data_IF_279394027811
#
_entry.id   IF_279394027811
#
_cell.length_a   1.000
_cell.length_b   1.000
_cell.length_c   1.000
_cell.angle_alpha   90.00
_cell.angle_beta   90.00
_cell.angle_gamma   90.00
#
_symmetry.space_group_name_H-M   'P 1'
#
loop_
_entity.id
_entity.type
_entity.pdbx_description
1 polymer ?
#
# COMPACT_ATOMS: atom_id res chain seq x y z
N UNK A 1 -14.03 -1.15 6.94
CA UNK A 1 -12.99 -0.45 6.87
C UNK A 1 -12.87 0.14 5.42
N UNK A 2 -12.85 1.66 5.23
CA UNK A 2 -12.43 2.44 3.96
C UNK A 2 -11.31 2.01 3.74
N UNK A 3 -10.99 0.83 2.54
CA UNK A 3 -10.00 0.62 1.99
C UNK A 3 -9.77 0.70 0.38
N UNK A 4 -9.35 2.11 0.17
CA UNK A 4 -8.93 2.23 -1.26
C UNK A 4 -7.80 1.73 -2.39
N UNK A 5 -7.91 0.87 -2.76
CA UNK A 5 -6.94 -0.24 -3.77
C UNK A 5 -5.81 0.81 -4.59
N UNK A 6 -4.79 1.19 -4.68
CA UNK A 6 -3.99 1.57 -5.32
C UNK A 6 -3.94 0.99 -7.26
N UNK A 7 -4.63 -0.38 -7.27
CA UNK A 7 -4.33 -0.90 -7.95
C UNK A 7 -5.46 -1.92 -7.82
N UNK A 8 -6.02 -2.97 -8.94
CA UNK A 8 -6.06 -4.54 -8.85
C UNK A 8 -5.30 -5.33 -9.98
N UNK A 9 -4.56 -5.72 -9.36
CA UNK A 9 -3.33 -6.43 -10.07
C UNK A 9 -3.82 -7.60 -10.95
N UNK A 10 -4.86 -8.42 -10.88
CA UNK A 10 -5.58 -9.49 -11.03
C UNK A 10 -7.03 -9.68 -10.21
N UNK A 11 -7.88 -10.54 -10.44
CA UNK A 11 -9.24 -10.71 -10.04
C UNK A 11 -9.10 -11.54 -8.17
N UNK A 12 -9.34 -10.60 -7.08
CA UNK A 12 -8.78 -11.15 -6.06
C UNK A 12 -7.55 -11.13 -5.79
N UNK A 13 -6.56 -9.95 -6.04
CA UNK A 13 -5.40 -9.21 -5.86
C UNK A 13 -5.49 -7.93 -6.03
N UNK A 14 -4.99 -7.57 -4.93
CA UNK A 14 -5.25 -5.64 -4.64
C UNK A 14 -4.20 -5.75 -4.34
N UNK A 15 -3.43 -3.97 -4.87
CA UNK A 15 -2.64 -3.57 -3.93
C UNK A 15 -2.97 -2.21 -3.14
N UNK A 16 -2.51 -1.85 -2.25
CA UNK A 16 -2.45 -1.08 -1.00
C UNK A 16 -0.82 -0.61 -0.99
N UNK A 17 -1.16 1.17 -0.86
CA UNK A 17 0.03 1.52 0.27
C UNK A 17 -0.56 1.86 1.46
N UNK A 18 0.35 1.01 2.74
CA UNK A 18 -0.22 1.14 4.29
C UNK A 18 1.41 2.40 4.69
N UNK A 19 0.11 3.27 5.15
CA UNK A 19 1.13 4.70 6.09
C UNK A 19 1.17 4.59 7.50
N UNK A 20 2.01 4.52 7.88
CA UNK A 20 2.55 4.27 9.65
C UNK A 20 3.10 6.28 9.86
N UNK A 21 2.91 6.69 11.22
CA UNK A 21 2.96 8.15 11.55
C UNK A 21 4.76 7.61 12.51
N UNK A 22 5.78 7.48 12.29
CA UNK A 22 6.61 7.09 13.03
C UNK A 22 7.40 8.41 13.92
N UNK A 23 6.85 8.64 15.08
CA UNK A 23 7.23 9.47 16.05
C UNK A 23 6.18 10.93 15.70
N UNK A 24 6.81 12.42 15.91
CA UNK A 24 7.07 13.27 15.47
C UNK A 24 6.58 13.96 13.80
N UNK A 25 7.54 13.67 13.35
CA UNK A 25 7.43 14.27 11.75
C UNK A 25 7.73 13.30 10.59
N UNK A 26 7.65 11.85 10.99
CA UNK A 26 8.35 10.74 10.21
C UNK A 26 6.71 9.96 9.71
N UNK A 27 6.93 9.52 8.34
CA UNK A 27 5.70 9.09 7.53
C UNK A 27 6.56 7.70 7.18
N UNK A 28 6.29 6.41 7.52
CA UNK A 28 6.60 5.24 6.69
C UNK A 28 5.98 4.83 5.93
N UNK A 29 5.71 4.34 4.94
CA UNK A 29 4.84 3.68 4.00
C UNK A 29 5.27 1.77 3.48
N UNK A 30 4.42 1.67 3.78
CA UNK A 30 4.90 -0.02 2.77
C UNK A 30 3.62 -0.49 2.01
N UNK A 31 4.29 -1.18 0.55
CA UNK A 31 3.92 -1.77 -0.03
C UNK A 31 2.54 -2.86 0.18
N UNK A 32 1.55 -2.91 0.69
CA UNK A 32 0.89 -4.58 1.19
C UNK A 32 0.04 -4.92 -0.20
N UNK A 33 -0.03 -6.53 -0.62
CA UNK A 33 -0.96 -6.63 -1.69
C UNK A 33 -1.56 -8.14 -0.41
N UNK A 34 -3.22 -7.42 -1.10
CA UNK A 34 -4.00 -8.35 -0.35
C UNK A 34 -4.72 -9.11 -1.18
N UNK A 35 -4.58 -10.62 -1.24
CA UNK A 35 -5.33 -11.57 -1.84
C UNK A 35 -6.83 -12.20 -1.51
N UNK A 36 -7.76 -12.23 -1.79
CA UNK A 36 -8.85 -12.64 -1.52
C UNK A 36 -9.58 -13.33 -2.30
N UNK A 37 -9.50 -14.67 -2.27
CA UNK A 37 -9.92 -15.89 -3.60
C UNK A 37 -11.53 -15.44 -2.61
N UNK A 38 -12.47 -15.90 -3.92
CA UNK A 38 -13.87 -15.79 -3.18
C UNK A 38 -14.38 -16.72 -1.98
N UNK A 39 -14.84 -16.20 -0.70
CA UNK A 39 -15.27 -17.08 0.32
C UNK A 39 -13.90 -17.47 1.23
N UNK A 40 -13.26 -16.58 1.21
CA UNK A 40 -11.94 -16.96 2.05
C UNK A 40 -11.72 -15.37 2.58
N UNK A 41 -11.20 -15.41 3.78
CA UNK A 41 -10.47 -14.26 4.74
C UNK A 41 -9.59 -13.32 3.86
N UNK A 42 -9.78 -12.37 3.70
CA UNK A 42 -8.59 -11.59 2.67
C UNK A 42 -6.70 -12.04 3.43
N UNK A 43 -5.97 -12.41 2.61
CA UNK A 43 -5.05 -12.70 3.48
C UNK A 43 -3.98 -11.58 3.14
N UNK A 44 -3.02 -10.80 3.33
CA UNK A 44 -2.22 -9.40 3.72
C UNK A 44 -0.55 -9.97 3.48
N UNK A 45 -0.28 -9.12 2.79
CA UNK A 45 1.19 -9.50 2.70
C UNK A 45 2.11 -8.17 2.34
N UNK A 46 2.92 -7.84 3.24
CA UNK A 46 4.25 -6.56 3.06
C UNK A 46 4.92 -7.51 1.71
N UNK A 47 4.56 -6.66 1.02
CA UNK A 47 5.11 -6.88 -0.64
C UNK A 47 6.93 -5.92 -0.54
N UNK A 48 7.09 -4.81 0.00
CA UNK A 48 8.17 -3.72 0.09
C UNK A 48 7.66 -3.00 1.48
N UNK A 49 8.74 -2.35 2.04
CA UNK A 49 8.85 -1.33 2.96
C UNK A 49 9.72 -0.04 3.55
N UNK A 50 9.56 0.55 4.26
CA UNK A 50 10.63 1.53 4.29
C UNK A 50 10.82 2.38 3.45
N UNK A 51 9.78 3.19 2.91
CA UNK A 51 9.81 4.10 2.57
C UNK A 51 9.34 5.57 3.16
N UNK A 52 10.09 6.14 3.68
CA UNK A 52 10.14 7.35 5.10
C UNK A 52 9.86 8.52 3.75
N UNK A 53 9.39 9.21 4.48
CA UNK A 53 9.52 10.95 4.14
C UNK A 53 9.01 12.28 5.56
N UNK A 54 9.27 13.03 5.12
CA UNK A 54 8.95 14.09 6.27
C UNK A 54 7.56 14.25 6.06
N UNK A 55 6.65 13.93 4.95
CA UNK A 55 5.36 14.35 4.92
C UNK A 55 4.52 12.70 4.39
N UNK A 56 3.24 12.48 4.02
CA UNK A 56 2.39 11.74 4.10
C UNK A 56 2.88 11.67 3.43
N UNK A 57 2.57 12.81 2.34
CA UNK A 57 3.11 12.22 0.62
C UNK A 57 4.09 12.18 0.13
N UNK A 58 5.07 12.55 0.63
CA UNK A 58 6.45 12.12 0.26
C UNK A 58 6.70 10.63 0.24
N UNK A 59 6.61 10.12 1.51
CA UNK A 59 6.47 8.69 1.81
C UNK A 59 5.67 8.12 0.52
N UNK A 60 4.28 7.99 0.67
CA UNK A 60 3.68 7.83 -0.45
C UNK A 60 3.72 7.61 -1.83
N UNK A 61 4.68 9.13 -2.44
CA UNK A 61 4.81 8.92 -3.47
C UNK A 61 6.48 8.49 -4.05
N UNK A 62 7.35 8.07 -2.68
CA UNK A 62 8.50 6.98 -2.89
C UNK A 62 7.96 5.96 -3.08
N UNK A 63 6.67 5.21 -2.08
CA UNK A 63 6.04 3.56 -2.50
C UNK A 63 5.54 3.85 -3.72
N UNK A 64 4.58 4.87 -4.27
CA UNK A 64 4.21 4.64 -5.81
C UNK A 64 4.94 4.62 -6.22
N UNK A 65 6.00 5.29 -6.84
CA UNK A 65 6.89 5.09 -7.74
C UNK A 65 7.97 3.69 -7.59
N UNK A 66 7.91 3.24 -6.47
CA UNK A 66 8.55 1.74 -6.21
C UNK A 66 7.62 0.92 -6.91
N UNK A 67 6.33 1.19 -6.52
CA UNK A 67 5.35 -0.27 -7.21
C UNK A 67 4.95 0.08 -8.71
N UNK A 68 5.06 0.92 -9.34
CA UNK A 68 4.86 1.35 -10.72
C UNK A 68 6.38 0.47 -11.03
N UNK A 69 7.39 0.18 -10.54
CA UNK A 69 8.29 -0.25 -11.21
C UNK A 69 8.56 -2.17 -10.63
N UNK A 70 7.79 -2.46 -9.91
CA UNK A 70 7.68 -3.95 -9.13
C UNK A 70 6.48 -4.43 -10.30
N UNK A 71 5.60 -3.91 -10.44
CA UNK A 71 4.18 -3.75 -11.15
C UNK A 71 4.23 -3.75 -12.20
N UNK A 72 5.05 -3.46 -13.37
CA UNK A 72 5.37 -2.70 -14.52
C UNK A 72 3.71 -2.52 -15.67
N UNK A 73 3.26 -4.06 -15.59
CA UNK A 73 2.08 -4.28 -16.14
C UNK A 73 1.32 -3.48 -16.19
N UNK A 74 0.81 -2.95 -14.72
CA UNK A 74 -0.52 -2.28 -14.09
C UNK A 74 -0.41 -0.95 -13.83
N UNK A 75 1.19 -0.44 -14.18
CA UNK A 75 2.05 0.85 -13.47
C UNK A 75 1.13 2.22 -14.14
N UNK A 76 0.42 1.80 -14.99
CA UNK A 76 -0.93 3.38 -16.02
C UNK A 76 -1.92 2.95 -15.48
N UNK A 77 -2.73 1.85 -14.66
CA UNK A 77 -3.93 1.89 -14.38
C UNK A 77 -3.57 2.03 -12.11
N UNK A 78 -2.37 2.82 -12.06
CA UNK A 78 -2.37 2.99 -10.31
C UNK A 78 -2.41 4.18 -10.26
N UNK A 79 -3.40 4.16 -9.24
CA UNK A 79 -3.93 5.66 -8.59
C UNK A 79 -2.98 6.21 -7.95
N UNK A 80 -2.76 7.39 -8.49
CA UNK A 80 -1.57 8.42 -7.81
C UNK A 80 -1.81 8.40 -6.46
N UNK A 81 -1.11 9.12 -5.22
CA UNK A 81 -1.60 9.70 -4.17
C UNK A 81 -1.69 11.19 -4.14
N UNK A 82 -2.39 11.77 -3.33
CA UNK A 82 -2.63 10.91 -1.81
C UNK A 82 -3.58 9.62 -1.39
N UNK A 83 -3.26 8.79 -0.67
CA UNK A 83 -4.12 7.65 -0.82
C UNK A 83 -4.72 8.03 1.18
N UNK A 84 -5.32 7.09 1.26
CA UNK A 84 -6.17 7.44 2.62
C UNK A 84 -5.27 6.66 3.53
N UNK A 85 -4.85 6.97 5.49
CA UNK A 85 -3.68 6.81 5.91
C UNK A 85 -4.54 5.46 6.54
N UNK A 86 -3.70 3.93 6.28
CA UNK A 86 -4.24 2.79 7.02
C UNK A 86 -3.03 2.29 7.09
N UNK A 87 -2.87 1.82 8.70
CA UNK A 87 -1.66 1.83 9.05
C UNK A 87 -1.37 -0.33 9.03
N UNK A 88 -1.86 -0.27 7.86
CA UNK A 88 -1.61 -2.05 7.04
C UNK A 88 -2.51 -2.76 7.69
N UNK A 89 -2.62 -4.15 7.40
CA UNK A 89 -3.15 -5.73 8.49
C UNK A 89 -2.86 -5.00 9.93
N UNK A 90 -3.95 -5.53 10.77
CA UNK A 90 -3.45 -5.31 12.30
C UNK A 90 -2.95 -6.79 12.52
N UNK A 91 -1.87 -6.74 12.19
CA UNK A 91 -0.80 -7.59 13.09
C UNK A 91 -0.59 -7.76 14.49
N UNK A 92 -1.70 -7.99 15.01
CA UNK A 92 -1.57 -8.06 16.30
C UNK A 92 -0.13 -8.31 16.61
N UNK A 93 0.46 -7.32 17.49
CA UNK A 93 1.77 -7.77 18.12
C UNK A 93 1.24 -8.18 19.45
#
# INVERSE_FOLDING_TARGET
>A
MNRDPVVVVRQGTELFVATQREGDHTFRCSIVESYAPEGEASNCRIVSEGFEGGTCLQAQTDAYDYARRLYPTVADQMKKPPYLIWNGPNLAS
#
